data_IF_076622274381
#
_entry.id   IF_076622274381
#
_cell.length_a   1.000
_cell.length_b   1.000
_cell.length_c   1.000
_cell.angle_alpha   90.00
_cell.angle_beta   90.00
_cell.angle_gamma   90.00
#
_symmetry.space_group_name_H-M   'P 1'
#
loop_
_entity.id
_entity.type
_entity.pdbx_description
1 polymer ?
#
# COMPACT_ATOMS: atom_id res chain seq x y z
N UNK A 1 -24.22 6.68 -0.07
CA UNK A 1 -24.36 5.27 -0.42
C UNK A 1 -22.39 5.38 0.11
N UNK A 2 -21.98 5.41 1.37
CA UNK A 2 -20.91 5.20 2.01
C UNK A 2 -19.77 6.96 1.42
N UNK A 3 -20.28 7.74 2.37
CA UNK A 3 -19.59 8.68 2.48
C UNK A 3 -18.53 8.63 3.80
N UNK A 4 -17.02 8.63 3.40
CA UNK A 4 -16.51 8.72 4.66
C UNK A 4 -15.50 7.07 4.53
N UNK A 5 -14.36 7.21 4.40
CA UNK A 5 -13.00 6.17 4.65
C UNK A 5 -12.53 6.79 5.76
N UNK A 6 -12.54 6.18 6.70
CA UNK A 6 -11.45 6.40 7.77
C UNK A 6 -10.05 5.09 7.29
N UNK A 7 -9.26 5.40 7.96
CA UNK A 7 -7.81 4.65 7.40
C UNK A 7 -7.66 3.16 7.43
N UNK A 8 -7.95 2.78 6.16
CA UNK A 8 -7.11 1.73 6.40
C UNK A 8 -6.76 0.15 7.33
N UNK A 9 -8.25 0.20 7.83
CA UNK A 9 -8.83 -1.17 8.66
C UNK A 9 -8.76 -2.04 7.98
N UNK A 10 -9.13 -2.51 6.88
CA UNK A 10 -9.46 -3.72 6.22
C UNK A 10 -8.75 -4.18 5.01
N UNK A 11 -8.80 -5.55 4.66
CA UNK A 11 -8.29 -5.66 3.68
C UNK A 11 -8.67 -5.64 2.85
N UNK A 12 -9.91 -5.32 2.19
CA UNK A 12 -10.25 -4.87 1.01
C UNK A 12 -10.28 -3.79 0.88
N UNK A 13 -10.02 -2.39 1.20
CA UNK A 13 -9.40 -1.10 1.14
C UNK A 13 -8.11 -1.40 0.97
N UNK A 14 -7.26 -2.29 1.92
CA UNK A 14 -5.82 -2.56 1.21
C UNK A 14 -5.49 -3.09 -0.32
N UNK A 15 -6.32 -3.58 -0.82
CA UNK A 15 -6.71 -4.79 -1.74
C UNK A 15 -6.75 -3.04 -2.83
N UNK A 16 -7.82 -2.69 -2.77
CA UNK A 16 -7.86 -1.29 -3.74
C UNK A 16 -6.93 -0.46 -4.12
N UNK A 17 -6.35 0.24 -2.56
CA UNK A 17 -5.07 0.49 -3.16
C UNK A 17 -3.65 0.28 -3.95
N UNK A 18 -3.59 -1.48 -3.64
CA UNK A 18 -2.79 -2.27 -4.35
C UNK A 18 -3.12 -2.47 -5.76
N UNK A 19 -4.53 -2.35 -6.39
CA UNK A 19 -5.11 -2.24 -7.34
C UNK A 19 -4.57 -0.77 -8.23
N UNK A 20 -5.18 -0.15 -7.20
CA UNK A 20 -4.90 1.52 -8.24
C UNK A 20 -3.27 1.53 -8.05
N UNK A 21 -2.59 0.86 -7.55
CA UNK A 21 -0.96 1.07 -7.59
C UNK A 21 -0.74 0.19 -9.04
N UNK A 22 -1.39 -0.92 -8.90
CA UNK A 22 -0.90 -1.90 -10.24
C UNK A 22 -1.54 -1.40 -11.43
N UNK A 23 -2.50 -0.35 -11.35
CA UNK A 23 -2.94 0.35 -12.31
C UNK A 23 -3.49 -0.76 -13.46
N UNK A 24 -2.99 -1.77 -14.38
CA UNK A 24 -3.20 -3.07 -15.09
C UNK A 24 -3.38 -4.12 -14.74
N UNK A 25 -3.16 -5.06 -13.81
CA UNK A 25 -2.20 -6.07 -13.19
C UNK A 25 -3.35 -6.24 -11.85
N UNK A 26 -4.81 -7.08 -12.06
CA UNK A 26 -5.48 -7.50 -11.38
C UNK A 26 -5.15 -8.39 -10.07
N UNK A 27 -5.14 -8.56 -9.05
CA UNK A 27 -4.70 -9.53 -7.95
C UNK A 27 -5.53 -11.05 -8.63
N UNK A 28 -5.44 -12.29 -9.00
CA UNK A 28 -6.07 -13.05 -9.06
C UNK A 28 -6.63 -13.36 -7.49
N UNK A 29 -7.87 -14.36 -8.09
CA UNK A 29 -8.65 -14.57 -6.75
C UNK A 29 -7.89 -15.50 -5.46
N UNK A 30 -7.26 -16.14 -5.94
CA UNK A 30 -6.22 -16.97 -4.58
C UNK A 30 -5.18 -16.06 -4.85
N UNK A 31 -4.50 -14.55 -5.13
CA UNK A 31 -3.50 -13.88 -4.57
C UNK A 31 -4.20 -13.22 -3.19
N UNK A 32 -5.54 -12.53 -4.09
CA UNK A 32 -6.52 -11.95 -3.42
C UNK A 32 -6.79 -12.00 -2.11
N UNK A 33 -6.73 -13.70 -1.70
CA UNK A 33 -7.21 -15.03 -0.89
C UNK A 33 -5.53 -14.47 0.00
N UNK A 34 -5.21 -14.91 -0.80
CA UNK A 34 -3.49 -14.75 0.27
C UNK A 34 -3.04 -13.69 1.15
N UNK A 35 -3.91 -12.11 0.07
CA UNK A 35 -3.55 -11.10 0.42
C UNK A 35 -4.14 -11.20 1.88
N UNK A 36 -5.58 -11.36 1.62
CA UNK A 36 -6.82 -10.96 2.97
C UNK A 36 -6.20 -12.20 4.35
N UNK A 37 -5.84 -13.43 4.36
CA UNK A 37 -5.47 -14.07 4.65
C UNK A 37 -3.93 -13.71 5.65
N UNK A 38 -3.17 -12.68 4.95
CA UNK A 38 -1.93 -12.67 5.28
C UNK A 38 -1.85 -11.24 6.05
N UNK A 39 -3.06 -9.99 6.10
CA UNK A 39 -3.88 -9.20 6.71
C UNK A 39 -4.31 -9.12 7.77
N UNK A 40 -4.78 -10.78 8.14
CA UNK A 40 -5.47 -11.17 9.23
C UNK A 40 -4.72 -12.02 10.19
N UNK A 41 -3.21 -12.46 10.13
CA UNK A 41 -2.39 -13.13 10.12
C UNK A 41 -2.56 -14.56 10.19
N UNK A 42 -3.58 -14.74 9.73
CA UNK A 42 -3.80 -16.52 9.07
C UNK A 42 -2.18 -17.11 8.70
N UNK A 43 -2.20 -18.12 9.50
CA UNK A 43 -1.23 -19.25 9.07
C UNK A 43 -1.78 -20.00 7.56
N UNK A 44 -0.36 -19.67 6.46
CA UNK A 44 -0.61 -20.18 4.81
C UNK A 44 -1.15 -21.52 5.37
N UNK A 45 -1.22 -22.30 6.52
CA UNK A 45 -1.76 -24.26 6.82
C UNK A 45 -3.14 -23.76 6.49
N UNK A 46 -3.63 -22.70 7.07
CA UNK A 46 -4.91 -22.69 7.28
C UNK A 46 -5.95 -22.00 6.37
N UNK A 47 -5.04 -21.31 5.05
CA UNK A 47 -5.18 -20.67 3.98
C UNK A 47 -5.39 -21.92 2.91
N UNK A 48 -4.36 -22.98 2.91
CA UNK A 48 -4.29 -23.94 2.08
C UNK A 48 -5.43 -24.84 2.77
N UNK A 49 -5.65 -24.88 3.94
CA UNK A 49 -7.18 -25.75 4.20
C UNK A 49 -8.68 -25.59 3.47
N UNK A 50 -8.63 -23.97 3.91
CA UNK A 50 -9.43 -22.97 4.20
C UNK A 50 -9.89 -23.30 2.03
N UNK A 51 -8.88 -22.94 1.32
CA UNK A 51 -8.85 -22.94 -0.08
C UNK A 51 -8.63 -24.15 -0.84
N UNK A 52 -8.54 -25.22 -0.47
CA UNK A 52 -8.36 -26.38 -1.14
C UNK A 52 -6.89 -26.48 -1.64
N UNK A 53 -5.93 -25.76 -1.44
CA UNK A 53 -4.71 -25.60 -2.39
C UNK A 53 -3.29 -26.20 -1.16
N UNK A 54 -2.23 -26.77 -1.77
CA UNK A 54 -1.23 -26.90 -1.20
C UNK A 54 -0.95 -25.97 -0.70
N UNK A 55 -0.45 -26.55 0.53
CA UNK A 55 0.48 -25.67 1.48
C UNK A 55 1.53 -24.68 1.02
N UNK A 56 2.32 -25.54 0.31
CA UNK A 56 3.33 -24.69 -0.69
C UNK A 56 3.09 -23.93 -2.06
N UNK A 57 2.23 -23.96 -2.56
CA UNK A 57 1.39 -23.41 -3.45
C UNK A 57 1.19 -22.18 -3.24
N UNK A 58 0.69 -21.88 -1.55
CA UNK A 58 -0.22 -20.79 -1.02
C UNK A 58 1.21 -20.25 -0.71
N UNK A 59 2.31 -20.73 0.00
CA UNK A 59 3.73 -20.48 -0.10
C UNK A 59 4.45 -19.23 -0.97
N UNK A 60 3.99 -20.22 -2.30
CA UNK A 60 4.66 -19.76 -3.73
C UNK A 60 4.17 -18.67 -3.89
N UNK A 61 2.88 -18.85 -3.91
CA UNK A 61 1.55 -17.43 -4.58
C UNK A 61 1.99 -16.38 -3.43
N UNK A 62 1.88 -16.48 -2.48
CA UNK A 62 2.15 -15.29 -1.29
C UNK A 62 3.57 -14.78 -1.76
N UNK A 63 4.68 -15.71 -2.20
CA UNK A 63 5.97 -14.84 -2.04
C UNK A 63 6.09 -14.27 -3.54
N UNK A 64 5.41 -14.67 -4.77
CA UNK A 64 5.20 -13.73 -5.78
C UNK A 64 4.27 -12.53 -5.89
N UNK A 65 3.47 -12.56 -4.68
CA UNK A 65 2.72 -11.73 -4.32
C UNK A 65 3.48 -10.52 -4.24
N UNK A 66 4.28 -10.78 -2.88
CA UNK A 66 5.28 -9.38 -2.80
C UNK A 66 6.33 -9.03 -3.61
N UNK A 67 6.78 -9.99 -4.39
CA UNK A 67 7.38 -9.25 -5.44
C UNK A 67 6.75 -8.35 -6.28
N UNK A 68 5.87 -8.84 -6.76
CA UNK A 68 5.14 -8.07 -7.91
C UNK A 68 4.44 -6.45 -6.74
N UNK A 69 4.10 -6.71 -5.65
CA UNK A 69 4.15 -5.47 -4.71
C UNK A 69 4.97 -4.48 -4.80
N UNK A 70 6.76 -5.56 -4.45
CA UNK A 70 7.76 -5.18 -4.40
C UNK A 70 8.32 -3.82 -5.39
N UNK A 71 7.78 -4.63 -6.94
CA UNK A 71 7.76 -3.89 -7.97
C UNK A 71 7.15 -2.74 -8.00
N UNK A 72 5.90 -2.84 -7.87
CA UNK A 72 5.19 -2.08 -8.00
C UNK A 72 4.97 -0.35 -7.25
N UNK A 73 5.24 -0.77 -6.29
CA UNK A 73 5.61 0.23 -5.09
C UNK A 73 6.88 0.77 -5.21
N UNK A 74 7.85 0.07 -5.63
CA UNK A 74 9.27 0.19 -5.44
C UNK A 74 9.80 0.51 -4.35
N UNK A 75 9.45 -0.27 -3.52
CA UNK A 75 10.03 -0.51 -1.87
C UNK A 75 9.67 -2.32 -1.34
N UNK A 76 10.55 -2.62 -1.09
CA UNK A 76 10.31 -4.22 -0.55
C UNK A 76 9.08 -4.41 0.32
N UNK A 77 8.03 -5.17 0.11
CA UNK A 77 6.76 -5.21 0.78
C UNK A 77 7.33 -6.82 1.02
N UNK A 78 6.59 -7.22 2.17
CA UNK A 78 6.75 -8.23 2.93
C UNK A 78 5.85 -8.24 3.88
N UNK A 79 5.08 -10.20 3.98
CA UNK A 79 3.81 -9.66 4.73
C UNK A 79 3.63 -8.94 6.23
N UNK A 80 5.21 -8.77 6.86
CA UNK A 80 5.46 -7.77 8.42
C UNK A 80 5.36 -6.40 7.29
N UNK A 81 6.07 -6.25 6.49
CA UNK A 81 5.77 -4.69 6.08
C UNK A 81 4.49 -4.04 5.25
N UNK A 82 3.92 -5.27 5.17
CA UNK A 82 1.95 -4.64 4.00
C UNK A 82 1.86 -3.66 4.99
N UNK A 83 1.00 -3.72 5.97
CA UNK A 83 0.34 -2.75 7.09
C UNK A 83 1.12 -1.51 7.02
N UNK A 84 1.94 -1.87 7.17
CA UNK A 84 3.23 -0.43 7.27
C UNK A 84 3.18 0.61 6.24
N UNK A 85 3.63 0.09 4.99
CA UNK A 85 3.67 0.02 3.56
C UNK A 85 1.99 0.52 3.13
N UNK A 86 0.59 0.16 3.44
CA UNK A 86 -0.48 0.76 2.87
C UNK A 86 -0.61 1.70 3.87
N UNK A 87 -0.46 1.57 5.03
CA UNK A 87 -0.90 2.65 5.86
C UNK A 87 -0.08 4.00 5.92
N UNK A 88 1.43 4.08 5.09
CA UNK A 88 1.85 5.11 5.06
C UNK A 88 1.09 5.57 3.31
N UNK A 89 1.27 4.58 2.67
CA UNK A 89 0.43 4.92 1.23
C UNK A 89 -1.13 5.67 1.27
N UNK A 90 -1.92 4.88 2.49
CA UNK A 90 -3.17 6.00 2.68
C UNK A 90 -2.85 7.41 3.25
N UNK A 91 -2.09 7.34 4.09
CA UNK A 91 -1.73 8.95 4.52
C UNK A 91 -0.81 10.05 3.52
N UNK A 92 -0.36 9.13 2.77
CA UNK A 92 -0.16 9.73 1.26
C UNK A 92 -0.97 10.29 0.02
N UNK A 93 -1.81 9.42 0.27
CA UNK A 93 -2.95 9.88 -0.21
C UNK A 93 -4.40 11.04 0.08
N UNK A 94 -4.18 10.57 1.90
CA UNK A 94 -5.28 11.69 1.93
C UNK A 94 -4.49 13.24 2.24
N UNK A 95 -2.98 13.44 2.92
CA UNK A 95 -1.88 14.04 2.74
C UNK A 95 -2.00 14.84 0.66
N UNK A 96 -2.32 14.44 -0.04
CA UNK A 96 -2.34 15.15 -1.48
C UNK A 96 -3.81 15.60 -1.71
N UNK A 97 -4.94 15.20 -0.86
CA UNK A 97 -6.11 16.52 -0.69
C UNK A 97 -5.42 17.78 -0.16
N UNK A 98 -4.60 17.88 0.59
CA UNK A 98 -4.38 18.99 1.28
C UNK A 98 -2.96 19.32 1.52
N UNK A 99 -2.64 19.45 0.28
CA UNK A 99 -1.26 19.69 0.12
C UNK A 99 -1.37 20.73 -1.35
N UNK A 100 -2.13 21.30 -1.49
CA UNK A 100 -2.60 22.67 -2.60
C UNK A 100 -2.47 23.74 -1.25
N UNK A 101 -1.51 23.86 -0.62
CA UNK A 101 -1.11 25.37 -0.17
C UNK A 101 0.48 25.45 0.21
N UNK A 102 1.33 25.42 -0.97
CA UNK A 102 2.79 25.72 -1.47
C UNK A 102 2.20 27.00 -2.54
N UNK A 103 1.91 28.12 -1.46
CA UNK A 103 2.08 29.00 -2.60
C UNK A 103 3.29 29.39 -2.89
N UNK A 104 3.55 29.21 -3.92
CA UNK A 104 4.79 30.38 -4.92
C UNK A 104 4.72 31.94 -4.73
N UNK A 105 5.85 32.14 -4.86
CA UNK A 105 6.03 33.66 -5.11
C UNK A 105 6.64 34.13 -3.60
N UNK A 106 8.17 35.08 -3.87
CA UNK A 106 8.56 35.22 -4.64
C UNK A 106 10.46 35.24 -4.28
N UNK A 107 11.09 35.09 -4.24
CA UNK A 107 12.68 35.43 -4.16
C UNK A 107 12.33 36.94 -4.91
N UNK A 108 13.55 38.13 -4.77
CA UNK A 108 14.79 38.01 -3.75
C UNK A 108 15.05 39.40 -3.47
N UNK A 109 15.88 39.47 -2.39
CA UNK A 109 16.68 41.08 -2.34
C UNK A 109 17.83 40.57 -1.12
N UNK A 110 19.11 40.32 -2.02
CA UNK A 110 20.39 41.66 -1.71
C UNK A 110 20.70 41.66 -0.59
N UNK A 111 21.71 41.01 0.38
CA UNK A 111 21.99 41.17 1.78
C UNK A 111 22.91 42.42 1.42
N UNK A 112 22.31 43.78 1.26
CA UNK A 112 23.47 44.99 1.59
C UNK A 112 23.72 45.35 2.82
N UNK A 113 24.72 45.02 3.05
CA UNK A 113 25.31 45.46 5.16
C UNK A 113 25.76 47.00 4.84
N UNK A 114 24.72 48.12 5.52
CA UNK A 114 25.00 49.16 5.90
C UNK A 114 25.44 48.70 7.46
N UNK A 115 26.52 48.88 7.81
CA UNK A 115 27.35 49.53 8.85
C UNK A 115 27.98 50.64 8.38
N UNK A 116 28.10 51.72 9.23
CA UNK A 116 28.38 53.07 9.57
C UNK A 116 29.67 53.35 9.47
#
# INVERSE_FOLDING_TARGET
MTSGLPPVASPEEALAIVERTLREEHLNKLQVMVFRQAWEEQSYYAIAKTSGYEVGYVKQTGSHLWQLLSQAFGEKVTKSNLHLVLKRKAKELDNKSSAIRISNNSSPIDEFQCIG
#
